data_IF_327457190193
#
_entry.id   IF_327457190193
#
_cell.length_a   1.000
_cell.length_b   1.000
_cell.length_c   1.000
_cell.angle_alpha   90.00
_cell.angle_beta   90.00
_cell.angle_gamma   90.00
#
_symmetry.space_group_name_H-M   'P 1'
#
loop_
_entity.id
_entity.type
_entity.pdbx_description
1 polymer ?
#
# COMPACT_ATOMS: atom_id res chain seq x y z
N UNK A 1 9.07 -30.52 30.34
CA UNK A 1 8.61 -29.55 30.47
C UNK A 1 9.47 -28.43 29.76
N UNK A 2 8.84 -28.22 28.20
CA UNK A 2 9.68 -26.99 27.73
C UNK A 2 8.25 -26.31 27.31
N UNK A 3 9.23 -24.82 27.91
CA UNK A 3 7.98 -23.76 28.33
C UNK A 3 8.25 -22.98 27.36
N UNK A 4 7.53 -22.80 25.99
CA UNK A 4 6.89 -21.72 25.15
C UNK A 4 6.85 -20.51 25.85
N UNK A 5 7.48 -20.08 26.12
CA UNK A 5 7.89 -18.26 26.45
C UNK A 5 8.06 -17.66 25.06
N UNK A 6 6.94 -17.02 24.96
CA UNK A 6 7.32 -15.26 23.67
C UNK A 6 7.59 -15.96 22.40
N UNK A 7 6.27 -16.14 21.68
CA UNK A 7 6.30 -15.55 20.65
C UNK A 7 5.00 -14.57 20.78
N UNK A 8 5.61 -13.42 21.62
CA UNK A 8 5.00 -12.16 22.11
C UNK A 8 5.51 -11.33 20.68
N UNK A 9 4.98 -11.06 20.07
CA UNK A 9 4.63 -9.71 18.93
C UNK A 9 6.05 -8.89 18.57
N UNK A 10 7.04 -9.31 18.46
CA UNK A 10 7.96 -8.73 17.53
C UNK A 10 7.84 -8.54 16.16
N UNK A 11 6.49 -8.58 15.59
CA UNK A 11 6.12 -8.66 13.96
C UNK A 11 5.22 -7.17 13.89
N UNK A 12 5.51 -5.85 14.73
CA UNK A 12 5.05 -4.64 14.35
C UNK A 12 6.42 -4.19 13.45
N UNK A 13 6.74 -4.41 12.28
CA UNK A 13 7.70 -3.64 12.01
C UNK A 13 7.04 -2.40 11.98
N UNK A 14 7.45 -1.25 12.37
CA UNK A 14 6.80 0.01 12.71
C UNK A 14 6.45 0.50 11.11
N UNK A 15 5.28 0.02 10.56
CA UNK A 15 4.48 0.54 10.00
C UNK A 15 4.65 1.95 9.72
N UNK A 16 5.10 3.09 8.96
CA UNK A 16 5.44 4.38 8.70
C UNK A 16 3.92 4.83 9.17
N UNK A 17 3.25 5.28 9.71
CA UNK A 17 2.48 6.34 10.27
C UNK A 17 1.33 6.40 9.18
N UNK A 18 0.23 6.55 8.97
CA UNK A 18 -0.51 6.10 7.53
C UNK A 18 -0.84 7.48 7.05
N UNK A 19 -0.03 8.39 6.14
CA UNK A 19 -0.02 9.29 5.42
C UNK A 19 -1.69 9.71 4.96
N UNK A 20 -1.95 10.73 4.76
CA UNK A 20 -2.82 11.28 3.93
C UNK A 20 -3.06 10.53 2.34
N UNK A 21 -1.67 11.05 1.80
CA UNK A 21 -1.46 10.40 0.90
C UNK A 21 -1.25 8.69 0.10
N UNK A 22 -1.37 8.20 1.75
CA UNK A 22 -1.10 6.56 1.25
C UNK A 22 -2.55 6.44 1.73
N UNK A 23 -3.63 6.75 2.42
CA UNK A 23 -4.65 7.00 2.44
C UNK A 23 -5.52 7.25 1.18
N UNK A 24 -5.31 8.07 -0.05
CA UNK A 24 -5.83 8.24 -1.22
C UNK A 24 -5.12 7.08 -2.22
N UNK A 25 -4.29 6.37 -2.04
CA UNK A 25 -3.24 5.15 -2.83
C UNK A 25 -2.14 6.36 -3.70
N UNK A 26 -2.17 7.86 -3.76
CA UNK A 26 -1.01 8.42 -3.99
C UNK A 26 0.32 7.99 -3.56
N UNK A 27 0.61 7.46 -2.38
CA UNK A 27 2.32 6.68 -2.01
C UNK A 27 2.03 5.32 -1.42
N UNK A 28 2.81 4.11 -1.60
CA UNK A 28 2.96 3.11 -1.09
C UNK A 28 2.50 2.82 0.12
N UNK A 29 1.77 2.21 0.85
CA UNK A 29 1.30 1.86 2.09
C UNK A 29 2.57 0.92 3.08
N UNK A 30 3.90 0.18 1.94
CA UNK A 30 4.68 -0.47 2.74
C UNK A 30 5.92 0.43 2.86
N UNK A 31 6.00 1.38 1.72
CA UNK A 31 7.76 1.67 1.74
C UNK A 31 7.50 3.67 1.66
N UNK A 32 6.47 4.25 1.70
CA UNK A 32 6.12 5.31 1.24
C UNK A 32 6.29 6.45 0.20
N UNK A 33 6.99 5.66 -0.59
CA UNK A 33 6.78 5.66 -2.09
C UNK A 33 5.81 6.16 -2.96
N UNK A 34 6.31 7.44 -3.70
CA UNK A 34 5.01 8.30 -4.69
C UNK A 34 5.03 7.28 -5.87
N UNK A 35 3.40 6.83 -5.82
CA UNK A 35 2.51 6.08 -7.04
C UNK A 35 2.47 7.14 -7.91
N UNK A 36 2.22 8.50 -8.27
CA UNK A 36 2.15 8.65 -9.38
C UNK A 36 3.32 8.91 -10.42
N UNK A 37 2.72 9.35 -11.13
CA UNK A 37 4.10 8.64 -13.22
C UNK A 37 4.88 9.90 -12.93
N UNK A 38 5.69 9.29 -13.20
CA UNK A 38 6.93 10.42 -13.39
C UNK A 38 7.74 10.11 -14.63
N UNK A 39 8.03 10.98 -14.97
CA UNK A 39 9.01 11.49 -17.27
C UNK A 39 9.99 9.94 -16.91
N UNK A 40 10.45 9.62 -15.92
CA UNK A 40 11.37 8.23 -16.04
C UNK A 40 10.67 6.88 -15.70
N UNK A 41 9.78 6.80 -14.92
CA UNK A 41 8.62 5.70 -14.86
C UNK A 41 7.19 5.78 -15.14
N UNK A 42 7.22 5.44 -16.73
CA UNK A 42 5.76 5.37 -17.07
C UNK A 42 4.90 4.32 -16.28
N UNK A 43 3.98 4.65 -15.71
CA UNK A 43 3.06 3.42 -14.67
C UNK A 43 4.44 2.88 -13.47
N UNK A 44 4.38 3.16 -12.41
CA UNK A 44 4.41 2.64 -11.53
C UNK A 44 3.33 1.03 -11.32
N UNK A 45 3.88 0.35 -11.45
CA UNK A 45 2.98 -1.19 -10.70
C UNK A 45 2.12 -0.93 -9.27
N UNK A 46 1.11 0.21 -9.36
CA UNK A 46 0.75 0.56 -8.35
C UNK A 46 -0.91 -0.71 -7.97
N UNK A 47 -0.27 -1.47 -7.25
CA UNK A 47 -1.70 -2.87 -7.34
C UNK A 47 -1.79 -2.60 -6.01
N UNK A 48 -3.44 -2.37 -5.87
CA UNK A 48 -4.46 -2.57 -5.02
C UNK A 48 -3.60 -3.38 -4.05
N UNK A 49 -3.67 -3.57 -2.88
CA UNK A 49 -3.42 -4.43 -1.13
C UNK A 49 -4.49 -4.31 -0.07
N UNK A 50 -4.90 -3.84 -0.45
CA UNK A 50 -6.31 -3.58 0.57
C UNK A 50 -7.29 -2.65 0.90
N UNK A 51 -7.96 -1.84 2.03
CA UNK A 51 -8.76 -0.94 1.63
C UNK A 51 -8.58 -0.19 3.47
N UNK A 52 -8.83 0.59 3.41
CA UNK A 52 -9.25 1.83 4.59
C UNK A 52 -10.09 2.69 3.84
N UNK A 53 -11.07 2.87 4.97
CA UNK A 53 -12.51 4.38 4.99
C UNK A 53 -12.93 4.14 3.68
N UNK A 54 -13.22 2.78 2.90
CA UNK A 54 -13.52 2.13 2.05
C UNK A 54 -12.90 2.84 0.65
N UNK A 55 -11.69 2.77 0.38
CA UNK A 55 -10.85 3.34 -0.32
C UNK A 55 -9.57 2.48 -0.58
N UNK A 56 -9.74 1.95 -1.51
CA UNK A 56 -7.72 1.12 -1.88
C UNK A 56 -7.01 1.95 -1.41
N UNK A 57 -6.64 0.81 -1.19
CA UNK A 57 -5.01 1.32 -0.50
C UNK A 57 -3.94 0.51 -1.80
N UNK A 58 -2.67 1.29 -1.90
CA UNK A 58 -1.82 0.92 -3.02
C UNK A 58 -0.48 0.59 -2.36
N UNK A 59 0.02 -0.42 -3.42
CA UNK A 59 1.65 -0.92 -3.55
C UNK A 59 2.37 -0.76 -4.45
N UNK A 60 3.38 -0.60 -4.33
CA UNK A 60 4.55 -0.92 -5.37
C UNK A 60 4.33 -2.67 -5.52
N UNK A 61 4.21 -2.91 -7.24
CA UNK A 61 4.12 -4.47 -7.02
C UNK A 61 5.68 -5.18 -6.79
N UNK A 62 5.70 -6.05 -6.52
CA UNK A 62 6.75 -7.40 -5.79
C UNK A 62 6.62 -7.31 -4.63
N UNK A 63 7.70 -6.72 -3.75
CA UNK A 63 7.78 -6.95 -2.38
C UNK A 63 7.14 -6.13 -1.48
N UNK A 64 6.40 -5.15 -1.76
CA UNK A 64 5.51 -4.10 -1.25
C UNK A 64 3.96 -5.11 -1.15
N UNK A 65 3.71 -4.64 -2.42
CA UNK A 65 2.36 -5.93 -2.74
C UNK A 65 2.26 -7.14 -1.87
N UNK A 66 3.47 -8.12 -1.67
CA UNK A 66 3.70 -9.15 -1.18
C UNK A 66 3.66 -9.11 0.29
N UNK A 67 4.03 -7.84 0.76
CA UNK A 67 3.83 -7.64 2.41
C UNK A 67 2.42 -7.02 2.67
N UNK A 68 1.81 -6.05 1.90
CA UNK A 68 0.79 -6.05 1.99
C UNK A 68 -0.26 -6.75 1.73
N UNK A 69 -0.83 -7.49 1.06
CA UNK A 69 -1.69 -8.56 0.55
C UNK A 69 -1.35 -9.86 0.71
N UNK A 70 -0.57 -10.32 0.81
CA UNK A 70 0.33 -11.87 -0.05
C UNK A 70 0.47 -12.17 -0.78
N UNK A 71 0.38 -11.20 -2.06
CA UNK A 71 0.45 -11.69 -3.74
C UNK A 71 1.71 -10.10 -4.13
N UNK A 72 2.60 -10.94 -4.53
CA UNK A 72 2.99 -9.80 -5.44
C UNK A 72 2.54 -8.53 -6.92
N UNK A 73 1.73 -9.35 -7.15
CA UNK A 73 0.86 -8.76 -7.34
C UNK A 73 -0.42 -8.17 -7.70
N UNK A 74 -0.32 -7.94 -6.03
CA UNK A 74 -1.83 -7.27 -5.24
C UNK A 74 -3.04 -8.12 -5.47
N UNK A 75 -4.15 -7.46 -4.80
CA UNK A 75 -5.43 -8.11 -5.10
C UNK A 75 -5.97 -8.03 -6.16
N UNK A 76 -6.62 -9.09 -6.75
CA UNK A 76 -7.34 -9.19 -8.30
C UNK A 76 -8.53 -8.28 -8.21
N UNK A 77 -8.41 -7.50 -7.63
CA UNK A 77 -9.57 -6.15 -7.75
C UNK A 77 -8.93 -5.00 -8.66
N UNK A 78 -10.07 -4.45 -9.70
CA UNK A 78 -9.89 -3.59 -10.59
C UNK A 78 -8.80 -2.26 -9.78
N UNK A 79 -7.91 -1.84 -10.11
CA UNK A 79 -7.33 -1.02 -9.83
C UNK A 79 -7.88 0.52 -9.96
N UNK A 80 -7.99 1.61 -8.89
CA UNK A 80 -8.91 2.97 -9.16
C UNK A 80 -8.39 3.86 -9.82
N UNK A 81 -8.31 4.40 -11.29
CA UNK A 81 -7.90 4.98 -12.21
C UNK A 81 -7.08 6.24 -11.28
N UNK A 82 -5.50 6.31 -11.48
CA UNK A 82 -4.54 7.46 -10.81
C UNK A 82 -5.37 8.16 -10.65
N UNK A 83 -6.01 9.17 -12.07
CA UNK A 83 -6.72 10.61 -12.14
C UNK A 83 -7.95 10.63 -10.91
N UNK A 84 -8.40 9.65 -10.70
CA UNK A 84 -9.51 9.22 -9.58
C UNK A 84 -9.12 9.65 -8.39
N UNK A 85 -7.95 8.87 -8.34
CA UNK A 85 -6.98 9.23 -6.74
C UNK A 85 -6.97 10.19 -6.76
N UNK A 86 -6.25 11.27 -7.41
CA UNK A 86 -5.78 12.51 -7.67
C UNK A 86 -6.85 13.63 -7.57
N UNK A 87 -8.47 13.37 -8.18
CA UNK A 87 -9.77 13.88 -7.93
C UNK A 87 -9.65 14.10 -6.69
N UNK A 88 -10.13 12.58 -5.91
CA UNK A 88 -10.57 12.12 -4.40
C UNK A 88 -9.45 13.46 -3.47
N UNK A 89 -8.24 13.42 -3.59
CA UNK A 89 -7.50 14.01 -2.79
C UNK A 89 -7.38 15.28 -2.98
N UNK A 90 -7.65 16.32 -3.67
CA UNK A 90 -7.83 17.08 -4.05
C UNK A 90 -8.74 17.66 -3.06
N UNK A 91 -10.26 17.27 -2.75
CA UNK A 91 -10.63 17.56 -1.88
C UNK A 91 -10.67 17.85 -0.32
N UNK A 92 -9.43 17.25 -0.26
CA UNK A 92 -9.04 17.35 1.46
C UNK A 92 -8.04 18.29 1.18
#
# INVERSE_FOLDING_TARGET
MYSQHSIAGHRRSSRPETTVEMTYGLACTMCGRDLRPTEEKPGHDAVPVGRVDDRQTFACRGVCARLGSGSADGLAEEPVPLADRLAAFAQV
#
